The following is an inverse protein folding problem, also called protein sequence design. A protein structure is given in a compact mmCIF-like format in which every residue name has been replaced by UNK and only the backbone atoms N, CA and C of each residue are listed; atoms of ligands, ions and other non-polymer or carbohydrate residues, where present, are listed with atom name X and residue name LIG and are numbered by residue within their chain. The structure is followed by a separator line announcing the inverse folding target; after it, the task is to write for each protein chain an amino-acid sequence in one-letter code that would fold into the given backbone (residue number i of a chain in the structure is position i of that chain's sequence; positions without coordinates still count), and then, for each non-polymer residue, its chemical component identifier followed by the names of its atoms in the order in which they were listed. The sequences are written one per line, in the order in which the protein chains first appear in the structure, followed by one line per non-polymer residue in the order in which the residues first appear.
data_IF_854028617159
#
_entry.id   IF_854028617159
#
_cell.length_a   1.000
_cell.length_b   1.000
_cell.length_c   1.000
_cell.angle_alpha   90.00
_cell.angle_beta   90.00
_cell.angle_gamma   90.00
#
_symmetry.space_group_name_H-M   'P 1'
#
loop_
_entity.id
_entity.type
_entity.pdbx_description
1 polymer ?
#
# COMPACT_ATOMS: atom_id res chain seq x y z
N UNK A 1 -52.31 -25.40 7.18
CA UNK A 1 -51.51 -25.47 5.36
C UNK A 1 -52.49 -24.46 4.93
N UNK A 2 -51.81 -23.39 4.58
CA UNK A 2 -52.21 -21.84 4.27
C UNK A 2 -52.22 -22.25 2.60
N UNK A 3 -52.95 -21.20 1.42
CA UNK A 3 -53.09 -21.68 0.16
C UNK A 3 -51.48 -20.97 -0.45
N UNK A 4 -51.19 -21.15 -1.70
CA UNK A 4 -50.70 -20.56 -2.12
C UNK A 4 -51.26 -19.17 -2.99
N UNK A 5 -50.71 -17.88 -2.53
CA UNK A 5 -51.35 -17.01 -3.35
C UNK A 5 -52.19 -15.48 -2.44
N UNK A 6 -51.90 -15.70 -1.24
CA UNK A 6 -52.18 -14.46 -0.86
C UNK A 6 -50.99 -14.10 0.27
N UNK A 7 -50.69 -12.07 -0.30
CA UNK A 7 -49.91 -11.43 -0.30
C UNK A 7 -50.00 -11.40 1.41
N UNK A 8 -49.39 -11.71 2.59
CA UNK A 8 -48.82 -11.64 4.20
C UNK A 8 -48.85 -9.62 4.17
N UNK A 9 -49.01 -9.51 4.59
CA UNK A 9 -49.34 -7.53 5.04
C UNK A 9 -48.15 -7.44 5.75
N UNK A 10 -47.02 -6.77 5.45
CA UNK A 10 -46.33 -6.90 6.41
C UNK A 10 -46.08 -6.08 7.54
N UNK A 11 -46.05 -7.13 9.33
CA UNK A 11 -46.00 -5.67 10.19
C UNK A 11 -45.35 -4.56 9.66
N UNK A 12 -45.78 -3.36 9.88
CA UNK A 12 -45.62 -2.38 10.34
C UNK A 12 -44.29 -2.13 10.95
N UNK A 13 -43.16 -1.59 10.35
CA UNK A 13 -42.23 -1.39 11.53
C UNK A 13 -42.42 0.14 12.27
N UNK A 14 -42.34 -0.51 13.09
CA UNK A 14 -42.59 0.97 14.74
C UNK A 14 -41.13 2.50 14.01
N UNK A 15 -41.48 3.07 13.79
CA UNK A 15 -40.48 4.27 13.74
C UNK A 15 -39.55 4.06 14.76
N UNK A 16 -38.15 4.17 14.13
CA UNK A 16 -37.35 4.04 15.17
C UNK A 16 -37.20 5.43 15.62
N UNK A 17 -37.04 5.92 16.98
CA UNK A 17 -36.60 7.53 17.55
C UNK A 17 -35.62 7.94 17.14
N UNK A 18 -34.93 8.57 16.81
CA UNK A 18 -33.32 8.61 16.49
C UNK A 18 -33.23 9.05 18.18
N UNK A 19 -31.71 8.75 18.11
CA UNK A 19 -31.15 9.15 19.23
C UNK A 19 -30.60 10.61 19.50
N UNK A 20 -30.57 11.24 20.63
CA UNK A 20 -30.29 12.68 20.85
C UNK A 20 -29.11 13.05 20.01
N UNK A 21 -29.46 13.98 19.26
CA UNK A 21 -27.97 14.64 18.67
C UNK A 21 -27.00 15.05 19.62
N UNK A 22 -26.07 14.49 20.25
CA UNK A 22 -25.24 14.53 21.65
C UNK A 22 -24.41 15.48 20.57
N UNK A 23 -24.78 17.14 20.69
CA UNK A 23 -23.53 17.79 19.81
C UNK A 23 -21.98 17.83 20.46
N UNK A 24 -21.16 17.26 20.13
CA UNK A 24 -19.97 17.27 20.81
C UNK A 24 -19.05 18.01 19.53
N UNK A 25 -18.04 18.18 19.90
CA UNK A 25 -17.42 19.37 19.16
C UNK A 25 -16.73 18.96 18.07
N UNK A 26 -16.25 17.29 17.91
CA UNK A 26 -16.29 16.91 16.97
C UNK A 26 -17.55 16.54 15.77
N UNK A 27 -18.70 16.54 16.25
CA UNK A 27 -19.88 16.40 15.00
C UNK A 27 -19.97 18.05 14.72
N UNK A 28 -19.42 18.86 15.09
CA UNK A 28 -19.25 20.69 14.65
C UNK A 28 -18.45 20.92 13.65
N UNK A 29 -17.39 20.16 14.03
CA UNK A 29 -15.98 20.04 13.50
C UNK A 29 -16.27 19.75 11.62
N UNK A 30 -17.22 18.41 11.73
CA UNK A 30 -17.31 17.76 10.87
C UNK A 30 -18.55 18.11 9.97
N UNK A 31 -19.50 18.14 10.58
CA UNK A 31 -20.52 19.09 10.14
C UNK A 31 -19.93 20.67 9.39
N UNK A 32 -18.64 21.55 9.89
CA UNK A 32 -18.17 22.62 9.14
C UNK A 32 -16.78 22.03 8.09
N UNK A 33 -16.67 20.46 8.49
CA UNK A 33 -15.74 20.01 7.08
C UNK A 33 -16.50 19.72 5.84
N UNK A 34 -17.85 19.06 6.01
CA UNK A 34 -18.66 18.83 5.14
C UNK A 34 -19.38 20.28 4.09
N UNK A 35 -19.32 21.04 5.19
CA UNK A 35 -19.71 22.88 4.61
C UNK A 35 -18.37 23.22 3.67
N UNK A 36 -17.65 22.97 3.83
CA UNK A 36 -16.62 23.65 2.88
C UNK A 36 -16.13 22.47 1.72
N UNK A 37 -16.00 21.47 1.93
CA UNK A 37 -16.13 20.20 1.01
C UNK A 37 -17.17 20.33 -0.29
N UNK A 38 -18.71 20.74 0.20
CA UNK A 38 -19.81 21.21 -0.71
C UNK A 38 -19.44 22.30 -1.08
N UNK A 39 -18.78 23.35 -0.63
CA UNK A 39 -18.65 25.06 -1.68
C UNK A 39 -17.45 24.60 -2.38
N UNK A 40 -16.37 23.79 -1.97
CA UNK A 40 -15.23 23.84 -3.05
C UNK A 40 -15.56 22.66 -4.14
N UNK A 41 -16.99 21.57 -3.74
CA UNK A 41 -17.14 21.06 -4.90
C UNK A 41 -18.26 21.50 -6.00
N UNK A 42 -19.02 22.94 -4.96
CA UNK A 42 -20.23 23.62 -6.36
C UNK A 42 -18.84 24.61 -6.95
N UNK A 43 -17.82 24.90 -6.72
CA UNK A 43 -17.12 25.90 -7.29
C UNK A 43 -16.33 25.26 -8.34
N UNK A 44 -16.10 24.00 -8.16
CA UNK A 44 -15.27 23.29 -9.47
C UNK A 44 -16.80 22.67 -10.47
N UNK A 45 -17.89 22.78 -9.82
CA UNK A 45 -19.00 22.25 -11.33
C UNK A 45 -19.04 23.61 -11.64
N UNK A 46 -19.15 24.81 -11.36
CA UNK A 46 -19.62 26.00 -11.38
C UNK A 46 -18.63 26.05 -12.50
N UNK A 47 -17.15 25.91 -12.52
CA UNK A 47 -16.51 26.31 -13.29
C UNK A 47 -15.72 25.46 -14.70
N UNK A 48 -16.57 24.29 -14.12
CA UNK A 48 -16.87 23.05 -15.30
C UNK A 48 -18.40 23.38 -16.42
N UNK A 49 -19.33 23.86 -15.53
CA UNK A 49 -20.11 24.60 -16.68
C UNK A 49 -20.15 26.20 -17.37
N UNK A 50 -18.69 26.92 -16.79
CA UNK A 50 -19.02 28.28 -18.03
C UNK A 50 -18.50 27.53 -19.19
N UNK A 51 -19.34 28.18 -20.06
CA UNK A 51 -19.07 28.23 -21.14
C UNK A 51 -17.31 28.73 -21.94
N UNK A 52 -17.06 27.98 -22.70
CA UNK A 52 -15.90 28.46 -22.86
C UNK A 52 -14.89 29.66 -23.82
N UNK A 53 -14.24 30.21 -23.09
CA UNK A 53 -14.23 32.16 -23.86
C UNK A 53 -13.62 31.83 -24.83
N UNK A 54 -13.87 32.94 -25.82
CA UNK A 54 -13.33 32.76 -27.36
C UNK A 54 -11.78 33.16 -27.50
N UNK A 55 -11.47 31.79 -28.15
CA UNK A 55 -10.14 31.79 -28.20
C UNK A 55 -9.44 32.60 -28.87
N UNK A 56 -8.09 32.98 -28.79
CA UNK A 56 -6.77 33.52 -29.55
C UNK A 56 -6.29 32.86 -30.80
N UNK A 57 -6.13 33.18 -31.25
CA UNK A 57 -5.55 32.45 -32.47
C UNK A 57 -4.25 31.55 -31.96
N UNK A 58 -4.63 30.15 -32.48
CA UNK A 58 -3.58 29.08 -31.69
C UNK A 58 -2.28 29.12 -32.21
N UNK A 59 -1.26 29.25 -30.99
CA UNK A 59 0.34 28.40 -32.02
C UNK A 59 0.04 26.92 -31.63
N UNK A 60 1.83 26.37 -32.28
CA UNK A 60 1.58 24.94 -32.93
C UNK A 60 1.33 24.02 -31.57
N UNK A 61 0.69 22.99 -31.63
CA UNK A 61 0.42 22.50 -31.00
C UNK A 61 1.63 21.80 -30.00
N UNK A 62 1.58 21.95 -28.11
CA UNK A 62 2.67 21.67 -27.54
C UNK A 62 1.35 20.81 -26.65
N UNK A 63 1.79 18.90 -26.92
CA UNK A 63 1.31 18.30 -25.67
C UNK A 63 1.10 18.62 -24.59
N UNK A 64 0.08 18.26 -24.52
CA UNK A 64 -0.85 18.75 -23.20
C UNK A 64 -0.24 17.59 -22.17
N UNK A 65 0.65 17.77 -20.90
CA UNK A 65 1.04 17.29 -20.04
C UNK A 65 1.02 18.23 -18.54
N UNK A 66 0.65 18.45 -17.94
CA UNK A 66 0.64 19.18 -16.84
C UNK A 66 -0.02 18.74 -15.92
N UNK A 67 -1.30 17.85 -15.92
CA UNK A 67 -2.03 17.31 -14.86
C UNK A 67 -1.32 16.21 -14.02
N UNK A 68 -0.28 15.11 -14.54
CA UNK A 68 -0.02 14.49 -13.60
C UNK A 68 1.99 14.63 -13.40
N UNK A 69 1.99 15.66 -13.57
CA UNK A 69 3.30 16.22 -12.74
C UNK A 69 2.89 17.01 -11.35
N UNK A 70 1.99 17.42 -11.27
CA UNK A 70 1.68 17.64 -9.55
C UNK A 70 1.49 16.91 -8.46
N UNK A 71 1.22 15.46 -8.80
CA UNK A 71 1.15 14.48 -8.37
C UNK A 71 2.60 13.67 -7.95
N UNK A 72 3.31 14.16 -8.63
CA UNK A 72 4.76 13.53 -8.70
C UNK A 72 5.52 14.06 -7.33
N UNK A 73 5.85 13.67 -6.36
CA UNK A 73 6.78 14.25 -5.07
C UNK A 73 7.86 14.45 -5.72
N UNK A 74 8.47 15.60 -5.47
CA UNK A 74 9.88 15.70 -5.97
C UNK A 74 10.32 15.87 -4.65
N UNK A 75 10.61 14.55 -4.15
CA UNK A 75 11.81 14.47 -3.00
C UNK A 75 12.60 13.63 -3.29
N UNK A 76 13.88 14.05 -3.76
CA UNK A 76 14.78 13.14 -3.99
C UNK A 76 15.27 11.87 -4.16
N UNK A 77 14.39 11.36 -3.40
CA UNK A 77 14.80 9.84 -2.99
C UNK A 77 13.40 9.09 -3.81
N UNK A 78 14.13 8.75 -5.16
CA UNK A 78 13.35 7.56 -5.63
C UNK A 78 13.42 6.03 -5.28
N UNK A 79 12.23 5.35 -4.86
CA UNK A 79 12.68 4.20 -4.22
C UNK A 79 12.90 3.03 -5.37
N UNK A 80 13.05 3.13 -6.51
CA UNK A 80 13.82 2.82 -7.64
C UNK A 80 15.56 2.82 -7.68
N UNK A 81 15.97 2.79 -6.75
CA UNK A 81 17.35 2.80 -6.55
C UNK A 81 17.65 1.64 -6.94
N UNK A 82 18.62 1.12 -7.71
CA UNK A 82 18.50 0.25 -8.40
C UNK A 82 19.71 -0.50 -7.61
N UNK A 83 19.31 -1.85 -6.90
CA UNK A 83 20.24 -2.81 -6.70
C UNK A 83 20.75 -3.70 -7.25
N UNK A 84 21.00 -3.21 -9.00
CA UNK A 84 21.58 -3.57 -10.00
C UNK A 84 22.66 -3.43 -10.79
N UNK A 85 23.62 -2.88 -9.81
CA UNK A 85 24.68 -1.99 -9.99
C UNK A 85 25.14 -0.82 -11.85
N UNK A 86 24.22 -0.75 -12.37
CA UNK A 86 23.30 0.36 -13.09
C UNK A 86 23.62 1.11 -12.94
N UNK A 87 25.43 2.02 -12.81
CA UNK A 87 25.41 3.40 -12.29
C UNK A 87 24.29 4.16 -12.95
N UNK A 88 24.06 4.99 -11.58
CA UNK A 88 23.08 6.50 -11.40
C UNK A 88 23.18 7.38 -12.64
N UNK A 89 22.09 7.29 -13.48
CA UNK A 89 22.42 8.07 -14.67
C UNK A 89 20.82 9.00 -14.34
N UNK A 90 22.20 10.27 -14.22
CA UNK A 90 21.00 11.49 -13.87
C UNK A 90 20.46 11.95 -15.12
N UNK A 91 18.68 11.30 -14.91
CA UNK A 91 18.07 11.74 -15.98
C UNK A 91 17.72 13.32 -15.33
N UNK A 92 17.98 14.06 -16.38
CA UNK A 92 17.41 15.44 -16.21
C UNK A 92 16.14 15.82 -16.23
N UNK A 93 15.06 14.62 -16.51
CA UNK A 93 13.66 14.63 -17.13
C UNK A 93 12.95 13.51 -16.63
N UNK A 94 12.03 13.32 -15.49
CA UNK A 94 11.52 12.29 -15.21
C UNK A 94 10.56 11.50 -15.87
N UNK A 95 9.77 12.01 -16.90
CA UNK A 95 8.76 11.77 -18.13
C UNK A 95 9.65 11.29 -19.21
N UNK A 96 11.28 11.30 -19.18
CA UNK A 96 11.87 10.69 -19.94
C UNK A 96 12.68 9.31 -20.03
N UNK A 97 12.55 9.47 -18.37
CA UNK A 97 13.09 8.24 -17.88
C UNK A 97 11.90 7.04 -17.75
N UNK A 98 10.76 7.23 -17.22
CA UNK A 98 9.39 6.61 -17.31
C UNK A 98 9.28 5.93 -18.96
N UNK A 99 9.64 6.79 -20.07
CA UNK A 99 9.41 6.06 -21.34
C UNK A 99 10.48 5.30 -21.75
N UNK A 100 11.57 5.68 -21.50
CA UNK A 100 13.05 4.72 -21.44
C UNK A 100 12.53 3.44 -22.05
N UNK A 101 13.19 2.39 -22.58
CA UNK A 101 12.66 1.29 -22.68
C UNK A 101 13.79 0.31 -21.90
N UNK A 102 14.70 0.95 -20.77
CA UNK A 102 15.35 -0.03 -20.41
C UNK A 102 14.64 0.04 -18.82
N UNK A 103 13.59 1.05 -18.77
CA UNK A 103 12.75 1.31 -17.43
C UNK A 103 11.96 0.31 -17.71
N UNK A 104 11.38 0.34 -19.10
CA UNK A 104 9.70 -0.71 -19.23
C UNK A 104 10.41 -1.79 -19.23
N UNK A 105 11.34 -2.67 -19.31
CA UNK A 105 12.44 -3.76 -19.70
C UNK A 105 12.10 -4.37 -18.41
N UNK A 106 12.19 -3.28 -17.31
CA UNK A 106 13.20 -3.63 -15.58
C UNK A 106 11.26 -3.43 -14.83
N UNK A 107 10.55 -2.54 -15.32
CA UNK A 107 9.49 -3.21 -15.09
C UNK A 107 8.74 -4.59 -15.05
N UNK A 108 8.81 -4.87 -16.49
CA UNK A 108 8.21 -5.89 -16.77
C UNK A 108 9.12 -7.25 -16.44
N UNK A 109 9.85 -7.33 -15.94
CA UNK A 109 10.76 -8.26 -15.53
C UNK A 109 10.45 -8.46 -14.00
N UNK A 110 10.42 -7.56 -13.04
CA UNK A 110 10.01 -7.04 -11.72
C UNK A 110 8.36 -7.97 -11.28
N UNK A 111 7.70 -7.25 -12.60
CA UNK A 111 6.08 -8.18 -12.43
C UNK A 111 6.50 -9.50 -12.83
N UNK A 112 6.90 -10.23 -13.88
CA UNK A 112 7.29 -11.69 -13.80
C UNK A 112 7.39 -12.21 -12.65
N UNK A 113 8.69 -11.29 -11.95
CA UNK A 113 8.99 -11.97 -10.78
C UNK A 113 8.29 -12.24 -9.59
N UNK A 114 7.58 -11.47 -9.33
CA UNK A 114 6.10 -11.07 -8.46
C UNK A 114 5.16 -11.86 -8.88
N UNK A 115 4.78 -12.16 -10.09
CA UNK A 115 3.40 -13.58 -10.64
C UNK A 115 4.52 -14.33 -10.39
N UNK A 116 5.56 -14.93 -10.50
CA UNK A 116 6.24 -16.06 -10.39
C UNK A 116 6.30 -16.90 -8.59
N UNK A 117 6.24 -15.74 -7.64
CA UNK A 117 6.62 -16.01 -6.27
C UNK A 117 4.90 -15.93 -5.72
N UNK A 118 4.02 -14.92 -6.21
CA UNK A 118 2.92 -14.50 -4.99
C UNK A 118 2.22 -15.97 -5.06
N UNK A 119 1.77 -16.88 -5.83
CA UNK A 119 1.24 -17.84 -5.64
C UNK A 119 1.70 -18.55 -4.24
N UNK A 120 2.99 -19.00 -4.13
CA UNK A 120 3.93 -19.48 -3.22
C UNK A 120 3.70 -18.90 -1.85
N UNK A 121 3.77 -17.39 -2.40
CA UNK A 121 3.86 -16.43 -0.81
C UNK A 121 2.68 -17.04 -0.26
N UNK A 122 1.36 -16.52 -0.99
CA UNK A 122 0.05 -16.83 -0.82
C UNK A 122 -0.37 -18.18 0.15
N UNK A 123 0.65 -19.43 -0.82
CA UNK A 123 0.29 -20.59 0.21
C UNK A 123 1.23 -20.70 2.00
N UNK A 124 1.86 -20.02 1.75
CA UNK A 124 2.63 -19.69 3.35
C UNK A 124 2.01 -18.61 4.13
N UNK A 125 1.23 -17.49 3.50
CA UNK A 125 0.29 -16.59 4.14
C UNK A 125 -0.80 -16.88 4.72
N UNK A 126 -1.24 -18.00 4.31
CA UNK A 126 -3.15 -18.20 4.83
C UNK A 126 -2.76 -18.93 6.05
N UNK A 127 -1.61 -19.79 5.89
CA UNK A 127 -1.71 -20.74 7.55
C UNK A 127 -1.22 -19.96 8.68
N UNK A 128 0.25 -18.99 8.05
CA UNK A 128 0.54 -18.18 9.33
C UNK A 128 -0.40 -17.23 9.82
N UNK A 129 -1.26 -16.32 8.63
CA UNK A 129 -2.38 -15.55 9.25
C UNK A 129 -3.38 -16.27 9.74
N UNK A 130 -4.08 -17.35 9.64
CA UNK A 130 -4.98 -18.61 10.62
C UNK A 130 -3.99 -18.56 12.58
N UNK A 131 -2.85 -18.77 12.21
CA UNK A 131 -2.08 -19.31 13.51
C UNK A 131 -2.04 -17.87 14.39
N UNK A 132 -1.57 -16.79 13.82
CA UNK A 132 -1.17 -15.69 14.57
C UNK A 132 -2.36 -14.46 14.35
N UNK A 133 -3.62 -14.99 14.44
CA UNK A 133 -4.49 -14.03 14.10
C UNK A 133 -4.06 -12.56 13.47
N UNK A 134 -4.18 -13.18 11.88
CA UNK A 134 -2.99 -12.00 11.08
C UNK A 134 -2.11 -11.10 11.41
N UNK A 135 -1.35 -11.83 12.30
CA UNK A 135 -0.17 -11.43 12.73
C UNK A 135 -0.39 -10.18 14.23
N UNK A 136 -1.46 -10.28 14.66
CA UNK A 136 -2.14 -9.62 15.89
C UNK A 136 -1.76 -10.06 16.89
N UNK A 137 -1.90 -11.60 17.08
CA UNK A 137 -1.37 -12.13 18.75
C UNK A 137 0.17 -12.00 19.03
N UNK A 138 -0.19 -11.40 20.81
CA UNK A 138 1.19 -10.73 21.60
C UNK A 138 2.20 -11.77 21.58
N UNK A 139 1.46 -13.09 21.70
CA UNK A 139 2.44 -14.23 21.73
C UNK A 139 3.62 -14.35 20.37
N UNK A 140 2.48 -15.05 19.31
CA UNK A 140 2.77 -15.55 17.70
C UNK A 140 3.04 -14.70 17.10
N UNK A 141 2.95 -13.44 16.97
CA UNK A 141 3.15 -12.77 15.94
C UNK A 141 4.81 -13.01 15.68
N UNK A 142 5.78 -13.10 16.58
CA UNK A 142 7.40 -12.77 16.18
C UNK A 142 8.23 -14.41 15.85
N UNK A 143 6.99 -15.37 16.62
CA UNK A 143 7.47 -16.33 16.06
C UNK A 143 7.79 -16.72 14.62
N UNK A 144 9.31 -17.44 14.67
CA UNK A 144 9.68 -18.02 13.56
C UNK A 144 9.18 -19.49 12.72
N UNK A 145 8.27 -19.20 12.20
CA UNK A 145 6.97 -20.23 11.53
C UNK A 145 8.16 -21.48 10.58
N UNK A 146 9.20 -20.73 10.10
CA UNK A 146 9.81 -21.98 9.16
C UNK A 146 10.24 -23.42 9.65
N UNK A 147 9.41 -24.13 8.96
CA UNK A 147 10.14 -25.52 8.70
C UNK A 147 11.49 -25.74 8.64
N UNK A 148 12.31 -26.51 9.92
CA UNK A 148 13.75 -26.92 9.42
C UNK A 148 13.78 -27.94 7.82
N UNK A 149 13.75 -27.39 7.38
CA UNK A 149 14.85 -27.89 5.83
C UNK A 149 15.58 -29.21 5.99
N UNK A 150 15.50 -30.06 4.87
CA UNK A 150 16.27 -31.03 4.90
C UNK A 150 17.77 -30.68 3.97
N UNK A 151 17.77 -29.17 3.72
CA UNK A 151 18.45 -28.50 2.78
C UNK A 151 20.35 -29.42 3.31
N UNK A 152 20.68 -29.16 2.60
CA UNK A 152 22.23 -29.39 2.83
C UNK A 152 22.97 -27.94 3.25
N UNK A 153 23.62 -27.71 4.41
CA UNK A 153 24.19 -27.17 5.07
C UNK A 153 25.19 -25.99 3.81
N UNK A 154 26.22 -26.55 2.80
CA UNK A 154 26.20 -25.69 1.66
C UNK A 154 25.22 -24.83 0.56
N UNK A 155 24.42 -25.58 0.98
CA UNK A 155 22.94 -24.57 0.43
C UNK A 155 22.70 -23.48 0.92
N UNK A 156 22.81 -23.13 1.89
CA UNK A 156 22.51 -22.48 3.21
C UNK A 156 23.43 -21.38 3.06
N UNK A 157 22.88 -19.81 2.69
CA UNK A 157 23.16 -19.04 2.57
C UNK A 157 22.84 -18.00 4.15
N UNK A 158 23.59 -17.10 4.67
CA UNK A 158 22.53 -16.51 6.01
C UNK A 158 22.85 -14.85 5.11
N UNK A 159 21.57 -14.19 5.35
CA UNK A 159 21.38 -13.22 4.21
C UNK A 159 21.25 -12.01 5.80
N UNK A 160 21.55 -10.73 5.76
CA UNK A 160 20.98 -9.40 6.37
C UNK A 160 19.89 -8.83 5.88
N UNK A 161 18.79 -8.94 6.16
CA UNK A 161 17.65 -8.12 5.88
C UNK A 161 17.39 -6.99 6.86
N UNK A 162 17.21 -5.99 6.29
CA UNK A 162 16.11 -4.54 7.13
C UNK A 162 15.09 -4.98 7.41
N UNK A 163 14.82 -4.84 8.52
CA UNK A 163 13.53 -5.26 8.88
C UNK A 163 12.92 -3.94 9.39
N UNK A 164 11.61 -3.26 9.08
CA UNK A 164 10.74 -2.65 9.39
C UNK A 164 9.50 -2.68 10.65
N UNK A 165 9.61 -2.26 11.56
CA UNK A 165 8.00 -2.64 12.24
C UNK A 165 8.19 -1.57 13.26
N UNK A 166 6.46 -1.86 14.17
CA UNK A 166 5.93 -0.39 14.49
C UNK A 166 7.55 -0.15 15.33
N UNK A 167 7.93 -0.75 16.11
CA UNK A 167 8.30 -0.53 17.38
C UNK A 167 10.39 -0.46 17.22
N UNK A 168 10.51 -1.17 15.98
CA UNK A 168 12.19 -0.67 15.69
C UNK A 168 12.44 -0.96 14.39
N UNK A 169 13.53 -0.72 14.09
CA UNK A 169 14.43 -1.14 12.71
C UNK A 169 15.46 -1.94 13.00
N UNK A 170 15.37 -3.29 12.65
CA UNK A 170 16.11 -4.46 13.34
C UNK A 170 16.50 -4.90 11.78
N UNK A 171 18.18 -5.41 12.03
CA UNK A 171 18.86 -6.05 10.74
C UNK A 171 18.41 -7.90 11.24
N UNK A 172 17.63 -8.70 10.44
CA UNK A 172 17.16 -9.52 10.38
C UNK A 172 17.60 -10.52 9.57
N UNK A 173 18.52 -11.94 10.40
CA UNK A 173 19.09 -12.91 9.42
C UNK A 173 18.55 -14.11 8.89
N UNK A 174 18.49 -13.49 7.93
CA UNK A 174 17.36 -15.15 7.45
C UNK A 174 18.41 -15.92 6.99
N UNK A 175 18.54 -17.43 7.19
CA UNK A 175 18.71 -18.31 6.33
C UNK A 175 17.97 -18.64 4.93
N UNK A 176 18.52 -18.37 3.93
CA UNK A 176 18.22 -18.69 2.58
C UNK A 176 18.86 -19.92 1.87
N UNK A 177 18.20 -20.94 1.23
CA UNK A 177 18.21 -21.67 0.22
C UNK A 177 17.45 -21.77 -0.88
N UNK A 178 18.02 -22.38 -1.76
CA UNK A 178 17.29 -22.54 -3.37
C UNK A 178 15.61 -23.36 -3.38
N UNK A 179 15.76 -24.08 -2.36
CA UNK A 179 14.26 -24.84 -2.27
C UNK A 179 13.43 -23.95 -1.69
N UNK A 180 13.23 -22.93 -1.08
CA UNK A 180 12.53 -22.12 -1.26
C UNK A 180 12.51 -20.85 -1.16
N UNK A 181 11.71 -19.43 -2.05
CA UNK A 181 11.70 -18.19 -2.09
C UNK A 181 12.10 -17.62 -0.71
N UNK A 182 12.64 -16.58 -0.90
CA UNK A 182 13.40 -15.89 0.35
C UNK A 182 12.23 -15.24 0.91
N UNK A 183 11.07 -14.83 0.07
CA UNK A 183 9.99 -14.03 0.31
C UNK A 183 9.17 -15.03 1.52
N UNK A 184 8.52 -16.11 0.66
CA UNK A 184 8.24 -17.50 1.19
C UNK A 184 8.62 -17.14 3.10
N UNK A 185 10.17 -17.17 3.13
CA UNK A 185 10.70 -17.80 4.42
C UNK A 185 10.20 -16.01 5.23
N UNK A 186 10.24 -14.82 4.84
CA UNK A 186 10.08 -13.83 5.75
C UNK A 186 8.54 -13.73 5.77
N UNK A 187 7.58 -14.05 4.70
CA UNK A 187 6.44 -14.60 5.71
C UNK A 187 6.22 -15.27 6.62
N UNK A 188 7.06 -16.24 6.82
CA UNK A 188 6.83 -17.08 8.02
C UNK A 188 7.80 -16.66 9.20
N UNK A 189 7.87 -15.15 8.68
CA UNK A 189 8.68 -14.49 10.13
C UNK A 189 7.95 -13.74 10.34
N UNK A 190 6.92 -13.52 9.66
CA UNK A 190 5.78 -12.61 9.78
C UNK A 190 5.95 -10.70 8.95
N UNK A 191 7.11 -10.92 8.07
CA UNK A 191 7.63 -10.02 7.30
C UNK A 191 7.50 -9.98 5.65
N UNK A 192 7.10 -8.60 5.25
CA UNK A 192 7.11 -8.77 3.29
C UNK A 192 8.01 -8.63 3.00
N UNK A 193 8.79 -8.74 2.11
CA UNK A 193 9.97 -8.55 1.39
C UNK A 193 9.54 -7.25 0.38
N UNK A 194 10.43 -6.27 -0.03
CA UNK A 194 10.00 -5.00 -0.76
C UNK A 194 10.26 -5.38 -2.45
N UNK A 195 11.41 -6.36 -2.63
CA UNK A 195 11.51 -7.01 -4.05
C UNK A 195 11.00 -8.76 -4.13
N UNK A 196 10.58 -9.23 -5.36
CA UNK A 196 10.35 -10.72 -5.28
C UNK A 196 11.23 -11.57 -5.05
N UNK A 197 12.64 -10.71 -5.61
CA UNK A 197 14.28 -11.60 -5.74
C UNK A 197 14.95 -10.81 -4.62
N UNK A 198 15.53 -11.76 -3.65
CA UNK A 198 16.77 -11.58 -2.86
C UNK A 198 15.95 -9.92 -2.35
N UNK A 199 15.64 -10.21 -1.12
CA UNK A 199 14.60 -8.76 -0.69
C UNK A 199 15.86 -8.31 0.38
N UNK A 200 16.14 -6.73 0.26
CA UNK A 200 17.19 -6.22 1.53
C UNK A 200 16.37 -5.78 2.35
N UNK A 201 15.24 -5.42 2.06
CA UNK A 201 14.52 -4.65 3.25
C UNK A 201 12.68 -5.37 3.30
N UNK A 202 12.44 -5.35 4.32
CA UNK A 202 11.01 -6.17 4.49
C UNK A 202 10.11 -5.58 5.85
N UNK A 203 9.10 -5.44 5.62
CA UNK A 203 8.53 -4.48 6.09
C UNK A 203 7.12 -5.82 7.51
N UNK A 204 6.96 -5.80 8.60
CA UNK A 204 6.40 -6.14 9.34
C UNK A 204 4.52 -5.87 8.59
N UNK A 205 4.07 -7.30 8.03
CA UNK A 205 2.85 -7.63 7.98
C UNK A 205 2.01 -6.70 8.84
N UNK A 206 2.11 -7.04 10.27
CA UNK A 206 1.29 -6.21 11.57
C UNK A 206 1.51 -4.20 10.87
N UNK A 207 2.61 -4.03 10.65
CA UNK A 207 2.57 -2.43 10.05
C UNK A 207 1.94 -1.91 8.69
N UNK A 208 2.08 -2.96 7.36
CA UNK A 208 1.37 -3.25 6.64
C UNK A 208 -0.08 -2.54 6.58
N UNK A 209 -0.61 -3.63 7.50
CA UNK A 209 -2.23 -3.88 7.96
C UNK A 209 -2.32 -2.74 8.68
N UNK A 210 -1.55 -1.72 9.39
CA UNK A 210 -1.64 -0.78 10.21
C UNK A 210 -1.92 -0.11 8.87
N UNK A 211 -1.18 0.64 8.28
CA UNK A 211 -1.06 1.46 7.11
C UNK A 211 -2.35 1.14 6.51
N UNK A 212 -3.16 -0.12 5.89
CA UNK A 212 -3.77 -0.05 5.35
C UNK A 212 -5.37 0.38 5.51
N UNK A 213 -5.57 -0.31 7.52
CA UNK A 213 -6.55 0.18 8.46
C UNK A 213 -6.65 1.63 7.85
N UNK A 214 -5.27 2.35 8.13
CA UNK A 214 -5.29 3.89 8.56
C UNK A 214 -5.57 4.62 7.47
N UNK A 215 -5.28 4.30 5.64
CA UNK A 215 -5.22 4.84 4.63
C UNK A 215 -6.72 4.49 4.65
N UNK A 216 -7.33 3.17 4.52
CA UNK A 216 -9.07 2.89 4.73
C UNK A 216 -9.95 4.12 5.39
N UNK A 217 -9.36 4.35 6.51
CA UNK A 217 -10.69 5.47 7.84
C UNK A 217 -10.37 6.85 7.16
N UNK A 218 -8.52 7.20 7.35
CA UNK A 218 -7.82 8.30 6.82
C UNK A 218 -7.36 9.43 5.82
N UNK A 219 -7.54 8.23 4.67
CA UNK A 219 -7.22 8.96 3.52
C UNK A 219 -5.69 9.04 3.36
N UNK A 220 -4.36 8.71 4.67
CA UNK A 220 -3.23 9.08 4.30
C UNK A 220 -2.33 8.48 3.16
N UNK A 221 -1.51 9.85 2.67
CA UNK A 221 -0.95 9.66 1.82
C UNK A 221 0.03 8.74 2.23
N UNK A 222 0.84 7.91 1.42
CA UNK A 222 1.94 6.98 1.58
C UNK A 222 3.01 7.80 2.10
N UNK A 223 3.50 8.80 1.74
CA UNK A 223 4.53 9.66 1.99
C UNK A 223 4.75 10.00 3.27
N UNK A 224 3.61 10.87 3.63
CA UNK A 224 3.25 11.42 5.25
C UNK A 224 3.33 10.28 5.75
N UNK A 225 3.05 8.72 5.93
CA UNK A 225 3.23 7.97 6.76
C UNK A 225 4.63 7.43 7.08
N UNK A 226 5.33 7.18 5.41
CA UNK A 226 6.77 6.65 5.84
C UNK A 226 7.41 7.66 6.02
N UNK A 227 7.65 9.31 6.45
CA UNK A 227 8.10 10.21 6.97
C UNK A 227 7.81 10.34 8.61
N UNK A 228 6.38 10.14 8.78
CA UNK A 228 6.03 9.81 10.09
C UNK A 228 6.98 8.52 10.53
N UNK A 229 6.89 7.66 10.08
CA UNK A 229 7.81 6.11 10.07
C UNK A 229 9.36 6.34 10.65
N UNK A 230 9.41 7.05 10.07
CA UNK A 230 10.91 7.50 9.37
C UNK A 230 11.81 8.44 10.86
N UNK A 231 10.67 9.80 10.92
CA UNK A 231 11.01 10.19 12.40
C UNK A 231 10.26 9.43 13.33
N UNK A 232 9.32 8.91 13.86
CA UNK A 232 8.87 7.87 14.59
C UNK A 232 9.57 7.06 15.44
N UNK A 233 10.82 6.51 13.95
CA UNK A 233 11.40 4.99 14.50
C UNK A 233 12.96 5.99 14.96
N UNK A 234 13.25 7.08 14.07
CA UNK A 234 15.03 7.71 14.36
C UNK A 234 14.93 8.51 15.57
N UNK A 235 15.03 8.80 16.44
CA UNK A 235 14.45 9.86 17.59
C UNK A 235 15.62 10.76 17.99
#
# INVERSE_FOLDING_TARGET
MVLPGEIIPMPKKRAKKEPPTIQGVAAQHFAAQQKREVEAAQQALAAINQPPAPEPPEPPETHNGPIYDDLAMDQGNDPADSSDGEGQRVVANRRDYYRDPTYQERTLREEAHWQAVLPKVFLAFMPCSRQTYQWCDPVLWNQDFNSTYKCKNWQKQTVVVNAVDFTSRKKLSVEVCDCTSDLVRLIRLGYMGSKPVVPRTAFSIRLLRFHHTLWKYSSVRLSAFTDTMDEYLDP
#
